data_IF_387201883278
#
_entry.id   IF_387201883278
#
_cell.length_a   1.000
_cell.length_b   1.000
_cell.length_c   1.000
_cell.angle_alpha   90.00
_cell.angle_beta   90.00
_cell.angle_gamma   90.00
#
_symmetry.space_group_name_H-M   'P 1'
#
loop_
_entity.id
_entity.type
_entity.pdbx_description
1 polymer ?
#
# COMPACT_ATOMS: atom_id res chain seq x y z
N UNK A 1 -22.98 -32.34 57.48
CA UNK A 1 -22.50 -31.57 59.09
C UNK A 1 -21.64 -31.11 59.41
N UNK A 2 -21.53 -29.70 59.38
CA UNK A 2 -22.78 -28.47 59.64
C UNK A 2 -21.14 -26.94 59.02
N UNK A 3 -21.92 -26.76 58.02
CA UNK A 3 -23.35 -25.43 58.02
C UNK A 3 -23.02 -23.94 58.82
N UNK A 4 -22.57 -22.83 57.98
CA UNK A 4 -22.82 -21.99 58.55
C UNK A 4 -22.35 -20.95 57.40
N UNK A 5 -23.83 -20.12 57.00
CA UNK A 5 -24.28 -19.42 55.93
C UNK A 5 -24.16 -17.74 56.45
N UNK A 6 -23.55 -16.93 54.99
CA UNK A 6 -24.23 -16.04 54.83
C UNK A 6 -24.82 -14.49 55.78
N UNK A 7 -24.69 -13.14 55.47
CA UNK A 7 -24.02 -12.87 53.88
C UNK A 7 -23.89 -11.36 54.26
N UNK A 8 -23.65 -10.28 52.81
CA UNK A 8 -23.58 -8.74 52.82
C UNK A 8 -22.45 -8.17 51.85
N UNK A 9 -23.16 -6.82 50.94
CA UNK A 9 -24.36 -6.93 50.71
C UNK A 9 -23.77 -6.63 48.67
N UNK A 10 -24.60 -6.15 48.16
CA UNK A 10 -24.83 -5.55 46.56
C UNK A 10 -24.80 -4.15 47.10
N UNK A 11 -23.74 -3.60 46.65
CA UNK A 11 -23.36 -2.20 46.00
C UNK A 11 -23.80 -1.44 44.51
N UNK A 12 -24.96 -1.52 44.19
CA UNK A 12 -25.24 -0.66 42.41
C UNK A 12 -24.56 0.63 42.55
N UNK A 13 -23.67 1.11 41.81
CA UNK A 13 -23.26 2.19 41.12
C UNK A 13 -23.58 2.26 40.17
N UNK A 14 -24.46 3.65 39.95
CA UNK A 14 -25.27 3.86 38.71
C UNK A 14 -24.24 4.76 37.78
N UNK A 15 -23.51 4.27 36.14
CA UNK A 15 -23.17 5.17 35.89
C UNK A 15 -23.76 6.35 34.59
N UNK A 16 -23.40 7.57 34.97
CA UNK A 16 -24.43 8.06 34.18
C UNK A 16 -24.13 8.47 32.19
N UNK A 17 -25.32 8.35 31.85
CA UNK A 17 -25.54 8.33 30.29
C UNK A 17 -24.82 9.25 30.04
N UNK A 18 -23.76 9.29 29.45
CA UNK A 18 -23.49 10.90 28.51
C UNK A 18 -23.38 10.61 27.07
N UNK A 19 -24.41 11.84 26.54
CA UNK A 19 -24.68 11.41 24.92
C UNK A 19 -23.73 11.41 23.96
N UNK A 20 -24.19 10.99 22.97
CA UNK A 20 -23.51 10.24 21.54
C UNK A 20 -23.52 11.71 20.85
N UNK A 21 -22.13 12.46 21.19
CA UNK A 21 -21.65 13.65 20.28
C UNK A 21 -21.02 12.82 18.54
N UNK A 22 -21.79 13.35 17.94
CA UNK A 22 -21.57 13.24 16.23
C UNK A 22 -20.27 13.46 16.19
N UNK A 23 -19.57 12.66 15.60
CA UNK A 23 -18.41 12.98 14.75
C UNK A 23 -18.57 13.12 13.36
N UNK A 24 -18.66 14.39 13.01
CA UNK A 24 -19.06 14.61 11.87
C UNK A 24 -17.80 14.22 10.81
N UNK A 25 -17.93 13.34 10.00
CA UNK A 25 -16.53 13.14 9.05
C UNK A 25 -16.71 13.89 7.91
N UNK A 26 -15.23 14.79 7.45
CA UNK A 26 -15.20 15.39 6.56
C UNK A 26 -14.66 14.94 5.42
N UNK A 27 -16.29 14.92 4.68
CA UNK A 27 -15.82 14.15 3.55
C UNK A 27 -15.32 15.39 2.50
N UNK A 28 -13.98 15.44 1.68
CA UNK A 28 -13.29 15.70 0.94
C UNK A 28 -13.80 15.12 -0.36
N UNK A 29 -15.34 15.18 -0.83
CA UNK A 29 -15.93 15.44 -2.16
C UNK A 29 -14.69 16.34 -3.24
N UNK A 30 -14.34 15.41 -4.60
CA UNK A 30 -13.76 16.65 -5.61
C UNK A 30 -14.49 16.82 -6.19
N UNK A 31 -15.24 17.72 -6.42
CA UNK A 31 -16.25 18.56 -7.60
C UNK A 31 -14.97 19.24 -8.38
N UNK A 32 -15.16 19.12 -9.49
CA UNK A 32 -14.57 20.12 -10.45
C UNK A 32 -15.53 20.77 -10.64
N UNK A 33 -15.79 22.41 -10.27
CA UNK A 33 -16.49 23.22 -10.37
C UNK A 33 -16.34 24.12 -11.54
N UNK A 34 -16.70 23.93 -12.55
CA UNK A 34 -15.89 25.44 -13.85
C UNK A 34 -16.66 26.44 -14.16
N UNK A 35 -16.05 27.31 -13.05
CA UNK A 35 -16.48 28.84 -13.18
C UNK A 35 -16.26 29.47 -13.91
N UNK A 36 -16.65 30.37 -14.95
CA UNK A 36 -16.11 31.12 -16.15
C UNK A 36 -15.44 32.18 -15.41
N UNK A 37 -14.72 33.05 -16.01
CA UNK A 37 -13.95 34.18 -15.77
C UNK A 37 -14.81 35.40 -16.43
N UNK A 38 -15.08 36.53 -15.17
CA UNK A 38 -15.74 36.97 -15.87
C UNK A 38 -14.39 38.75 -15.96
N UNK A 39 -14.16 39.25 -16.84
CA UNK A 39 -13.01 40.48 -16.85
C UNK A 39 -13.11 41.63 -16.35
N UNK A 40 -11.99 42.27 -16.16
CA UNK A 40 -11.65 43.95 -16.03
C UNK A 40 -10.59 43.56 -15.06
N UNK A 41 -9.36 44.79 -15.20
CA UNK A 41 -8.65 45.93 -15.94
C UNK A 41 -7.41 46.18 -15.88
N UNK A 42 -6.67 46.81 -16.78
CA UNK A 42 -5.77 47.67 -16.73
C UNK A 42 -4.28 47.50 -16.00
N UNK A 43 -2.79 47.85 -16.43
CA UNK A 43 -1.97 48.29 -15.57
C UNK A 43 -0.41 47.55 -16.64
N UNK A 44 0.06 48.33 -17.53
CA UNK A 44 1.12 48.27 -18.13
C UNK A 44 2.82 48.19 -17.36
N UNK A 45 3.28 47.59 -17.72
CA UNK A 45 5.04 47.62 -17.74
C UNK A 45 5.80 46.69 -18.49
N UNK A 46 6.74 47.03 -19.30
CA UNK A 46 7.48 46.02 -19.86
C UNK A 46 8.86 46.07 -19.19
N UNK A 47 9.57 45.43 -18.68
CA UNK A 47 11.53 45.27 -18.61
C UNK A 47 11.49 43.89 -19.21
N UNK A 48 12.64 43.82 -19.75
CA UNK A 48 13.48 42.42 -19.97
C UNK A 48 13.69 41.53 -19.59
N UNK A 49 13.98 40.28 -20.01
CA UNK A 49 15.22 39.30 -19.53
C UNK A 49 15.43 38.86 -18.65
N UNK A 50 15.63 37.66 -18.67
CA UNK A 50 16.90 36.62 -17.99
C UNK A 50 16.16 35.48 -17.37
N UNK A 51 16.87 34.32 -18.05
CA UNK A 51 16.43 32.95 -17.86
C UNK A 51 16.48 32.01 -16.99
N UNK A 52 15.71 31.66 -16.88
CA UNK A 52 15.61 30.46 -15.94
C UNK A 52 15.51 28.85 -16.52
N UNK A 53 16.41 27.93 -16.61
CA UNK A 53 16.37 26.98 -17.15
C UNK A 53 15.78 25.48 -15.92
N UNK A 54 14.80 24.77 -16.41
CA UNK A 54 14.50 23.55 -15.38
C UNK A 54 13.94 22.70 -16.89
N UNK A 55 14.37 21.71 -17.71
CA UNK A 55 14.32 20.84 -18.29
C UNK A 55 13.40 19.83 -17.56
N UNK A 56 12.39 19.62 -18.48
CA UNK A 56 11.68 18.19 -17.91
C UNK A 56 10.24 17.70 -17.82
N UNK A 57 9.05 18.26 -18.16
CA UNK A 57 8.10 18.40 -18.55
C UNK A 57 6.84 18.26 -19.42
N UNK A 58 7.27 18.23 -20.61
CA UNK A 58 6.79 18.55 -21.59
C UNK A 58 6.50 17.02 -22.84
N UNK A 59 7.16 15.92 -22.50
CA UNK A 59 6.55 14.58 -23.15
C UNK A 59 6.19 13.86 -22.96
N UNK A 60 5.20 14.03 -21.97
CA UNK A 60 4.11 13.01 -21.76
C UNK A 60 3.24 12.87 -21.66
N UNK A 61 2.25 13.87 -22.03
CA UNK A 61 1.17 14.11 -22.57
C UNK A 61 0.85 14.28 -23.94
N UNK A 62 1.77 14.39 -24.87
CA UNK A 62 1.08 14.28 -26.17
C UNK A 62 1.30 12.73 -26.67
N UNK A 63 1.44 12.13 -26.66
CA UNK A 63 1.69 10.12 -26.26
C UNK A 63 0.16 9.34 -26.07
N UNK A 64 -0.66 10.51 -25.16
CA UNK A 64 -1.79 9.68 -24.80
C UNK A 64 -2.96 10.39 -26.24
N UNK A 65 -3.10 10.94 -26.35
CA UNK A 65 -3.86 11.95 -27.60
C UNK A 65 -3.71 11.12 -29.02
N UNK A 66 -2.41 11.02 -29.43
CA UNK A 66 -2.37 10.25 -30.73
C UNK A 66 -2.81 8.85 -30.57
N UNK A 67 -2.38 7.72 -29.59
CA UNK A 67 -3.00 6.32 -29.65
C UNK A 67 -4.69 6.36 -29.82
N UNK A 68 -5.55 7.51 -29.02
CA UNK A 68 -6.69 7.28 -28.80
C UNK A 68 -7.15 7.37 -30.58
N UNK A 69 -6.77 8.22 -31.20
CA UNK A 69 -6.98 8.38 -32.24
C UNK A 69 -6.92 7.38 -33.54
N UNK A 70 -5.74 6.95 -33.42
CA UNK A 70 -5.50 5.27 -33.86
C UNK A 70 -6.20 3.98 -33.70
N UNK A 71 -6.91 4.05 -32.47
CA UNK A 71 -8.15 3.10 -32.34
C UNK A 71 -9.36 3.36 -32.87
N UNK A 72 -9.83 4.40 -33.11
CA UNK A 72 -11.12 4.94 -33.58
C UNK A 72 -11.34 4.95 -35.58
N UNK A 73 -10.12 4.50 -35.86
CA UNK A 73 -10.03 4.23 -37.14
C UNK A 73 -10.02 2.46 -37.81
N UNK A 74 -10.28 2.01 -36.51
CA UNK A 74 -9.68 0.30 -36.83
C UNK A 74 -11.16 -0.29 -35.96
N UNK A 75 -12.20 0.28 -35.64
CA UNK A 75 -13.58 -0.49 -35.30
C UNK A 75 -14.19 0.40 -36.01
N UNK A 76 -14.50 0.59 -36.73
CA UNK A 76 -15.93 0.89 -37.41
C UNK A 76 -16.64 0.17 -38.76
N UNK A 77 -17.32 -1.09 -38.57
CA UNK A 77 -17.84 -2.20 -39.44
C UNK A 77 -18.34 -0.81 -40.63
N UNK A 78 -17.57 -1.68 -41.86
CA UNK A 78 -17.58 -1.09 -43.11
C UNK A 78 -19.24 -1.15 -43.61
N UNK A 79 -20.31 -0.60 -43.70
CA UNK A 79 -21.53 -0.03 -44.27
C UNK A 79 -21.77 0.82 -44.79
N UNK A 80 -22.14 0.67 -46.33
CA UNK A 80 -21.94 1.39 -47.68
C UNK A 80 -22.73 2.29 -47.82
N UNK A 81 -21.87 3.87 -48.33
CA UNK A 81 -22.70 4.21 -49.71
C UNK A 81 -23.01 6.10 -49.24
N UNK A 82 -22.45 6.60 -50.32
CA UNK A 82 -22.93 8.03 -50.73
C UNK A 82 -23.12 9.53 -49.67
N UNK A 83 -22.12 10.29 -50.33
CA UNK A 83 -22.38 11.57 -50.03
C UNK A 83 -20.94 12.15 -49.56
N UNK A 84 -20.79 13.31 -50.28
CA UNK A 84 -20.08 14.61 -49.40
C UNK A 84 -18.88 14.67 -49.29
N UNK A 85 -17.72 14.57 -50.04
CA UNK A 85 -16.35 15.70 -50.13
C UNK A 85 -16.50 16.15 -48.64
N UNK A 86 -15.16 16.29 -48.01
CA UNK A 86 -14.31 16.97 -47.88
C UNK A 86 -12.82 16.77 -47.32
N UNK A 87 -11.93 16.21 -47.21
CA UNK A 87 -10.81 17.16 -47.59
C UNK A 87 -10.00 16.83 -45.80
N UNK A 88 -9.17 15.53 -45.98
CA UNK A 88 -7.96 16.03 -44.97
C UNK A 88 -6.80 15.10 -45.54
N UNK A 89 -5.60 15.50 -46.47
CA UNK A 89 -4.56 14.76 -46.90
C UNK A 89 -4.07 13.84 -45.87
N UNK A 90 -3.97 12.14 -45.89
CA UNK A 90 -3.43 11.95 -45.47
C UNK A 90 -3.03 10.54 -46.08
N UNK A 91 -2.62 10.69 -47.66
CA UNK A 91 -2.12 9.66 -48.59
C UNK A 91 -1.01 9.35 -48.72
N UNK A 92 -0.22 8.75 -47.56
CA UNK A 92 1.47 8.71 -47.24
C UNK A 92 1.92 7.99 -46.71
N UNK A 93 0.73 6.75 -46.25
CA UNK A 93 1.17 5.16 -45.18
C UNK A 93 0.44 4.31 -45.94
N UNK A 94 0.95 3.67 -46.62
CA UNK A 94 0.70 2.14 -47.43
C UNK A 94 -0.75 1.87 -47.53
N UNK A 95 -1.10 2.12 -49.36
CA UNK A 95 -1.99 1.42 -49.87
C UNK A 95 -2.34 -0.29 -49.31
N UNK A 96 -3.13 -0.66 -48.56
CA UNK A 96 -3.60 -1.76 -48.24
C UNK A 96 -3.85 -3.08 -48.93
N UNK A 97 -4.58 -2.38 -50.07
CA UNK A 97 -5.58 -2.42 -51.64
C UNK A 97 -4.51 -3.32 -52.19
N UNK A 98 -3.11 -3.39 -52.05
CA UNK A 98 -2.38 -4.53 -53.43
C UNK A 98 -1.42 -5.84 -52.43
N UNK A 99 -2.07 -5.90 -51.38
CA UNK A 99 -1.03 -7.01 -50.75
C UNK A 99 -1.78 -8.43 -51.30
N UNK A 100 -0.59 -9.13 -51.59
CA UNK A 100 -1.90 -10.53 -51.63
C UNK A 100 -1.98 -10.98 -50.44
N UNK A 101 -2.74 -12.18 -51.04
CA UNK A 101 -4.07 -12.32 -49.91
C UNK A 101 -2.96 -13.27 -48.72
N UNK A 102 -2.12 -13.80 -49.04
CA UNK A 102 -1.00 -14.32 -47.67
C UNK A 102 -0.34 -12.93 -46.85
N UNK A 103 -0.39 -12.47 -47.67
CA UNK A 103 0.84 -11.40 -47.03
C UNK A 103 -0.26 -10.23 -45.84
N UNK A 104 -1.77 -10.55 -46.11
CA UNK A 104 -2.68 -9.75 -45.44
C UNK A 104 -3.19 -10.96 -43.87
N UNK A 105 -3.15 -12.17 -44.11
CA UNK A 105 -3.26 -12.70 -43.11
C UNK A 105 -2.39 -12.71 -42.33
N UNK A 106 -0.75 -12.86 -42.72
CA UNK A 106 0.15 -12.69 -41.96
C UNK A 106 0.37 -11.40 -41.22
N UNK A 107 -0.32 -10.04 -41.52
CA UNK A 107 -0.15 -9.29 -40.95
C UNK A 107 -1.48 -9.25 -40.34
N UNK A 108 -2.15 -10.00 -40.63
CA UNK A 108 -3.60 -9.99 -39.63
C UNK A 108 -3.25 -10.69 -38.48
N UNK A 109 -2.53 -11.82 -38.69
CA UNK A 109 -1.83 -12.77 -37.15
C UNK A 109 -0.89 -11.78 -36.73
N UNK A 110 0.24 -10.99 -37.01
CA UNK A 110 0.93 -10.60 -36.48
C UNK A 110 0.90 -9.16 -35.46
N UNK A 111 -0.72 -8.81 -36.43
CA UNK A 111 -0.83 -7.81 -35.59
C UNK A 111 -2.20 -7.96 -34.29
N UNK A 112 -2.91 -9.41 -34.53
CA UNK A 112 -3.54 -10.29 -33.64
C UNK A 112 -2.75 -10.53 -32.35
N UNK A 113 -1.51 -11.22 -32.45
CA UNK A 113 -0.48 -11.67 -31.68
C UNK A 113 0.28 -10.57 -30.90
N UNK A 114 0.36 -9.48 -31.77
CA UNK A 114 1.17 -8.26 -31.20
C UNK A 114 0.14 -7.61 -30.16
N UNK A 115 -0.98 -7.71 -30.12
CA UNK A 115 -2.59 -7.26 -30.00
C UNK A 115 -2.67 -7.81 -28.01
N UNK A 116 -2.47 -9.20 -28.53
CA UNK A 116 -3.01 -10.43 -27.92
C UNK A 116 -1.56 -10.24 -26.69
N UNK A 117 -0.55 -10.17 -27.32
CA UNK A 117 0.58 -10.67 -26.58
C UNK A 117 1.06 -8.88 -25.73
N UNK A 118 0.35 -7.49 -26.42
CA UNK A 118 0.72 -6.68 -25.52
C UNK A 118 -0.94 -6.31 -24.71
N UNK A 119 -1.83 -7.01 -24.49
CA UNK A 119 -2.86 -7.13 -23.59
C UNK A 119 -2.72 -8.28 -22.86
N UNK A 120 -1.71 -9.19 -23.04
CA UNK A 120 -1.46 -10.17 -21.94
C UNK A 120 -0.33 -9.35 -21.33
N UNK A 121 0.85 -8.40 -21.23
CA UNK A 121 1.81 -7.94 -20.98
C UNK A 121 0.98 -6.07 -19.95
N UNK A 122 -0.23 -5.73 -20.31
CA UNK A 122 -1.22 -5.00 -19.93
C UNK A 122 -2.39 -5.72 -19.99
N UNK A 123 -2.41 -6.84 -19.45
CA UNK A 123 -3.23 -6.87 -18.55
C UNK A 123 -3.34 -6.24 -16.78
N UNK A 124 -3.91 -4.87 -17.32
CA UNK A 124 -4.52 -4.01 -16.42
C UNK A 124 -4.17 -4.30 -15.01
N UNK A 125 -3.30 -4.80 -14.10
CA UNK A 125 -3.51 -4.97 -12.99
C UNK A 125 -3.90 -3.58 -11.75
N UNK A 126 -5.76 -3.50 -12.25
CA UNK A 126 -5.73 -2.77 -11.51
C UNK A 126 -6.44 -3.05 -9.96
N UNK A 127 -5.39 -3.78 -9.05
CA UNK A 127 -5.25 -3.84 -8.07
C UNK A 127 -5.61 -2.46 -7.39
N UNK A 128 -6.76 -2.31 -6.94
CA UNK A 128 -7.31 -1.39 -5.66
C UNK A 128 -6.76 -1.79 -4.38
N UNK A 129 -6.00 -0.54 -3.88
CA UNK A 129 -5.50 -0.56 -2.16
C UNK A 129 -6.48 0.32 -1.36
N UNK A 130 -7.09 -0.06 -0.73
CA UNK A 130 -8.36 0.80 0.48
C UNK A 130 -7.37 0.38 1.64
N UNK A 131 -7.04 1.51 2.36
CA UNK A 131 -6.58 1.36 4.19
C UNK A 131 -8.08 1.86 4.82
N UNK A 132 -8.32 0.74 5.85
CA UNK A 132 -9.76 0.74 6.44
C UNK A 132 -8.51 1.24 8.02
N UNK A 133 -8.46 2.27 8.71
CA UNK A 133 -8.20 2.55 10.22
C UNK A 133 -9.03 1.64 10.89
N UNK A 134 -8.13 0.85 12.17
CA UNK A 134 -9.24 -0.03 12.71
C UNK A 134 -8.58 0.35 14.20
N UNK A 135 -9.13 0.13 15.37
CA UNK A 135 -8.73 0.08 16.60
C UNK A 135 -8.17 1.57 16.62
N UNK A 136 -7.09 1.55 17.49
CA UNK A 136 -6.77 3.11 17.74
C UNK A 136 -5.70 3.97 16.42
N UNK A 137 -5.00 2.67 16.27
CA UNK A 137 -3.65 3.10 15.04
C UNK A 137 -3.49 1.87 14.44
N UNK A 138 -4.31 0.59 14.02
CA UNK A 138 -4.08 0.08 13.12
C UNK A 138 -4.74 -0.13 11.77
N UNK A 139 -3.96 -0.22 10.98
CA UNK A 139 -4.41 -0.23 9.46
C UNK A 139 -4.84 -1.80 9.12
N UNK A 140 -6.11 -2.27 8.32
CA UNK A 140 -6.26 -3.42 7.50
C UNK A 140 -6.39 -2.28 6.42
N UNK A 141 -5.93 -3.33 5.23
CA UNK A 141 -6.06 -2.81 3.90
C UNK A 141 -6.78 -3.79 2.72
N UNK A 142 -7.87 -3.29 2.51
CA UNK A 142 -8.51 -3.86 1.49
C UNK A 142 -8.01 -3.87 0.20
N UNK A 143 -7.92 -5.00 -0.89
CA UNK A 143 -7.50 -5.48 -1.91
C UNK A 143 -8.55 -5.59 -2.87
N UNK A 144 -9.02 -4.95 -3.66
CA UNK A 144 -9.71 -4.63 -4.71
C UNK A 144 -9.25 -5.24 -5.80
N UNK A 145 -9.41 -6.18 -6.77
CA UNK A 145 -9.44 -6.19 -7.93
C UNK A 145 -10.36 -6.19 -9.04
N UNK A 146 -10.40 -5.02 -9.52
CA UNK A 146 -11.67 -4.34 -10.30
C UNK A 146 -11.80 -5.16 -12.00
N UNK A 147 -11.49 -5.88 -12.12
CA UNK A 147 -11.49 -6.89 -13.58
C UNK A 147 -11.97 -7.97 -13.11
N UNK A 148 -11.85 -9.02 -12.15
CA UNK A 148 -12.83 -9.92 -11.66
C UNK A 148 -13.95 -9.43 -10.72
N UNK A 149 -13.23 -8.64 -9.59
CA UNK A 149 -14.41 -8.26 -8.36
C UNK A 149 -13.82 -8.66 -7.35
N UNK A 150 -12.61 -9.59 -7.17
CA UNK A 150 -12.12 -10.24 -6.20
C UNK A 150 -11.69 -9.06 -4.97
N UNK A 151 -12.19 -9.45 -3.49
CA UNK A 151 -11.56 -8.70 -3.02
C UNK A 151 -10.92 -9.27 -1.64
N UNK A 152 -9.67 -8.78 -1.10
CA UNK A 152 -8.97 -9.52 0.02
C UNK A 152 -8.90 -8.57 1.15
N UNK A 153 -9.07 -8.78 2.32
CA UNK A 153 -8.41 -8.17 3.73
C UNK A 153 -7.18 -8.40 4.53
N UNK A 154 -6.23 -7.50 4.33
CA UNK A 154 -5.32 -7.90 5.23
C UNK A 154 -5.21 -7.53 6.37
N UNK A 155 -4.98 -8.23 7.25
CA UNK A 155 -4.85 -7.95 9.02
C UNK A 155 -5.73 -7.42 9.29
N UNK A 156 -7.36 -8.08 9.04
CA UNK A 156 -8.91 -7.02 9.72
C UNK A 156 -8.91 -7.03 11.75
N UNK A 157 -8.11 -6.14 12.10
CA UNK A 157 -8.23 -6.47 13.62
C UNK A 157 -9.56 -6.70 14.05
N UNK A 158 -10.94 -5.99 13.26
CA UNK A 158 -11.97 -5.93 13.58
C UNK A 158 -12.77 -6.07 12.55
N UNK A 159 -14.02 -6.60 12.74
CA UNK A 159 -14.67 -6.84 11.34
C UNK A 159 -15.42 -5.77 11.06
N UNK A 160 -16.19 -5.08 11.88
CA UNK A 160 -17.19 -3.82 11.39
C UNK A 160 -16.78 -3.02 10.56
N UNK A 161 -15.56 -2.15 11.28
CA UNK A 161 -14.66 -1.29 9.77
C UNK A 161 -14.57 -1.74 8.67
N UNK A 162 -14.37 -3.17 8.38
CA UNK A 162 -14.48 -3.85 7.07
C UNK A 162 -15.58 -4.00 6.40
N UNK A 163 -17.03 -4.87 7.25
CA UNK A 163 -17.93 -4.58 6.64
C UNK A 163 -18.78 -3.20 6.46
N UNK A 164 -18.42 -2.47 7.04
CA UNK A 164 -18.65 -1.38 6.94
C UNK A 164 -18.43 -0.61 5.21
N UNK A 165 -17.04 -0.17 4.94
CA UNK A 165 -16.23 -0.62 3.72
C UNK A 165 -16.91 -1.31 2.64
N UNK A 166 -16.90 -2.71 2.98
CA UNK A 166 -17.61 -3.11 2.22
C UNK A 166 -18.99 -3.04 1.27
N UNK A 167 -19.64 -2.81 2.16
CA UNK A 167 -20.98 -2.80 2.32
C UNK A 167 -21.38 -1.22 1.54
N UNK A 168 -20.73 -0.26 1.92
CA UNK A 168 -20.87 1.21 0.97
C UNK A 168 -20.35 0.87 -0.42
N UNK A 169 -19.52 -0.27 -0.75
CA UNK A 169 -18.70 -0.12 -2.05
C UNK A 169 -19.69 -1.66 -2.38
N UNK A 170 -20.12 -1.83 -2.33
CA UNK A 170 -21.33 -3.29 -2.79
C UNK A 170 -20.54 -4.49 -2.83
N UNK A 171 -19.44 -4.78 -1.93
CA UNK A 171 -18.35 -5.54 -2.28
C UNK A 171 -18.37 -6.78 -1.37
N UNK A 172 -18.18 -7.51 -1.52
CA UNK A 172 -18.05 -9.29 -1.45
C UNK A 172 -16.67 -9.80 -1.43
N UNK A 173 -16.33 -10.08 0.20
CA UNK A 173 -14.62 -10.55 0.85
C UNK A 173 -14.24 -11.77 0.20
N UNK A 174 -13.44 -12.02 -0.29
CA UNK A 174 -13.07 -13.33 -1.14
C UNK A 174 -11.98 -13.88 0.06
N UNK A 175 -10.91 -12.76 0.54
CA UNK A 175 -9.92 -13.50 1.08
C UNK A 175 -9.58 -12.63 2.42
N UNK A 176 -9.02 -13.37 3.57
CA UNK A 176 -8.75 -12.54 4.39
C UNK A 176 -7.00 -12.99 5.14
N UNK A 177 -5.79 -12.39 4.95
CA UNK A 177 -4.81 -12.03 4.21
C UNK A 177 -4.07 -11.89 5.95
N UNK A 178 -3.74 -12.90 6.89
CA UNK A 178 -2.79 -12.38 7.91
C UNK A 178 -1.56 -12.17 8.11
N UNK A 179 -0.89 -11.58 8.76
CA UNK A 179 1.02 -11.24 8.54
C UNK A 179 1.22 -12.13 9.94
N UNK A 180 0.41 -12.34 10.63
CA UNK A 180 1.03 -12.74 11.95
C UNK A 180 -0.65 -13.02 12.75
N UNK A 181 -0.03 -13.58 13.81
CA UNK A 181 -1.20 -14.11 14.87
C UNK A 181 -1.80 -13.53 15.85
N UNK A 182 -1.29 -11.85 16.15
CA UNK A 182 -1.83 -11.34 17.11
C UNK A 182 -3.58 -10.57 17.19
N UNK A 183 -3.88 -10.31 18.10
CA UNK A 183 -5.19 -10.32 18.18
C UNK A 183 -5.67 -8.81 16.98
N UNK A 184 -4.66 -8.06 17.26
CA UNK A 184 -5.16 -6.96 16.59
C UNK A 184 -4.80 -7.13 15.10
N UNK A 185 -4.09 -8.01 14.70
CA UNK A 185 -4.14 -8.34 13.49
C UNK A 185 -5.32 -9.20 12.81
N UNK A 186 -6.15 -10.40 13.77
CA UNK A 186 -6.70 -11.52 13.33
C UNK A 186 -8.19 -11.43 14.20
N UNK A 187 -8.44 -9.87 14.96
CA UNK A 187 -9.51 -10.52 15.80
C UNK A 187 -10.86 -10.51 14.98
N UNK A 188 -11.16 -10.12 13.93
CA UNK A 188 -11.99 -9.54 12.70
C UNK A 188 -12.22 -10.80 12.01
N UNK A 189 -11.17 -11.85 11.94
CA UNK A 189 -11.28 -13.41 11.05
C UNK A 189 -12.72 -14.29 11.27
N UNK A 190 -12.96 -14.38 12.13
CA UNK A 190 -13.84 -15.66 12.36
C UNK A 190 -15.24 -14.87 11.96
N UNK A 191 -15.45 -13.21 12.51
CA UNK A 191 -16.91 -13.03 11.63
C UNK A 191 -16.71 -12.57 10.29
N UNK A 192 -15.34 -12.11 10.27
CA UNK A 192 -15.48 -11.83 8.51
C UNK A 192 -16.07 -13.33 7.40
N UNK A 193 -14.87 -14.32 8.22
CA UNK A 193 -15.57 -15.56 7.18
C UNK A 193 -17.25 -15.88 7.58
N UNK A 194 -16.92 -15.93 8.52
CA UNK A 194 -19.15 -16.54 9.04
C UNK A 194 -20.02 -15.61 8.07
N UNK A 195 -19.33 -14.54 7.54
CA UNK A 195 -20.55 -13.51 7.34
C UNK A 195 -20.62 -13.69 5.83
N UNK A 196 -19.18 -13.40 5.33
CA UNK A 196 -18.72 -13.67 3.66
C UNK A 196 -18.47 -15.18 2.81
N UNK A 197 -18.12 -16.21 3.73
CA UNK A 197 -17.29 -17.34 3.19
C UNK A 197 -15.90 -17.38 2.85
N UNK A 198 -15.25 -16.20 3.49
CA UNK A 198 -14.09 -15.34 2.88
C UNK A 198 -13.31 -16.85 3.20
N UNK A 199 -11.91 -17.16 2.47
CA UNK A 199 -10.56 -17.87 2.76
C UNK A 199 -10.12 -17.13 3.73
N UNK A 200 -9.25 -18.08 5.07
CA UNK A 200 -8.33 -17.02 5.75
C UNK A 200 -7.30 -17.31 5.27
N UNK A 201 -6.20 -16.97 4.85
CA UNK A 201 -4.84 -16.95 4.64
C UNK A 201 -3.57 -16.29 5.38
N UNK A 202 -2.71 -17.36 5.90
CA UNK A 202 -1.63 -17.13 6.78
C UNK A 202 -0.51 -18.16 7.08
N UNK A 203 0.52 -17.75 7.81
CA UNK A 203 1.78 -18.49 7.85
C UNK A 203 1.27 -19.97 8.25
N UNK A 204 2.64 -20.93 7.96
CA UNK A 204 2.19 -22.19 8.28
C UNK A 204 2.98 -22.60 9.55
N UNK A 205 3.77 -21.89 10.02
CA UNK A 205 4.18 -21.87 11.57
C UNK A 205 2.96 -21.23 12.43
N UNK A 206 2.30 -20.24 11.86
CA UNK A 206 1.31 -20.23 12.71
C UNK A 206 -0.35 -20.60 12.34
N UNK A 207 -0.38 -21.61 11.52
CA UNK A 207 -1.01 -22.47 11.90
C UNK A 207 -2.25 -22.58 12.55
N UNK A 208 -2.27 -23.00 13.43
CA UNK A 208 -2.81 -23.36 15.05
C UNK A 208 -3.07 -21.81 16.01
N UNK A 209 -2.36 -20.76 15.69
CA UNK A 209 -2.23 -19.36 16.30
C UNK A 209 -3.54 -18.24 14.78
N UNK A 210 -3.29 -18.42 13.89
CA UNK A 210 -4.28 -17.86 13.09
C UNK A 210 -5.88 -17.83 13.08
N UNK A 211 -7.02 -17.77 13.69
CA UNK A 211 -8.49 -18.02 13.99
C UNK A 211 -8.73 -18.11 12.25
N UNK A 212 -8.87 -19.22 11.92
CA UNK A 212 -10.00 -20.10 11.00
C UNK A 212 -9.42 -20.01 9.68
N UNK A 213 -7.74 -20.03 9.96
CA UNK A 213 -6.92 -20.61 8.73
C UNK A 213 -7.23 -21.56 7.66
N UNK A 214 -7.66 -21.09 6.58
CA UNK A 214 -7.86 -22.51 5.66
C UNK A 214 -6.60 -22.56 4.37
N UNK A 215 -5.72 -21.75 4.61
CA UNK A 215 -4.78 -21.94 3.25
C UNK A 215 -3.82 -21.55 4.04
N UNK A 216 -2.58 -21.93 4.09
CA UNK A 216 -1.49 -22.04 4.66
C UNK A 216 0.00 -22.09 3.88
N UNK A 217 0.63 -20.71 4.17
CA UNK A 217 1.57 -20.79 2.71
C UNK A 217 3.05 -20.64 3.70
N UNK A 218 4.53 -20.68 3.04
CA UNK A 218 5.88 -20.97 3.81
C UNK A 218 6.67 -19.43 2.63
N UNK A 219 7.71 -19.66 3.21
CA UNK A 219 8.55 -19.13 2.90
C UNK A 219 8.80 -18.92 0.92
N UNK A 220 9.05 -18.18 0.34
CA UNK A 220 9.28 -18.36 -0.89
C UNK A 220 7.93 -18.93 -1.83
N UNK A 221 6.62 -19.22 -1.15
CA UNK A 221 5.55 -19.51 -2.10
C UNK A 221 5.04 -18.04 -2.67
N UNK A 222 4.19 -18.75 -3.89
CA UNK A 222 3.65 -18.15 -4.68
C UNK A 222 2.63 -18.35 -4.72
N UNK A 223 1.64 -17.01 -4.12
CA UNK A 223 0.35 -17.35 -4.74
C UNK A 223 -0.37 -16.36 -5.50
N UNK A 224 -1.72 -16.80 -5.78
CA UNK A 224 -2.07 -15.87 -7.01
C UNK A 224 -3.84 -15.23 -6.01
N UNK A 225 -3.92 -13.48 -5.96
CA UNK A 225 -4.56 -13.35 -6.20
C UNK A 225 -5.55 -12.30 -7.35
N UNK A 226 -6.38 -13.01 -7.59
CA UNK A 226 -7.29 -12.69 -8.90
C UNK A 226 -6.34 -12.59 -9.88
N UNK A 227 -5.43 -13.54 -10.14
CA UNK A 227 -4.28 -13.59 -11.21
C UNK A 227 -2.70 -12.36 -11.09
N UNK A 228 -3.03 -12.00 -9.73
CA UNK A 228 -1.89 -10.94 -9.70
C UNK A 228 -0.93 -12.32 -8.48
N UNK A 229 -0.15 -12.50 -8.88
CA UNK A 229 1.60 -13.09 -8.03
C UNK A 229 1.16 -12.17 -6.83
N UNK A 230 1.34 -13.03 -5.53
CA UNK A 230 1.79 -12.58 -3.94
C UNK A 230 3.31 -13.34 -3.79
N UNK A 231 3.84 -12.83 -3.36
CA UNK A 231 5.42 -13.34 -3.16
C UNK A 231 5.54 -13.45 -0.96
N UNK A 232 5.30 -14.21 -0.77
CA UNK A 232 5.34 -14.90 0.54
C UNK A 232 6.75 -14.84 0.99
N UNK A 233 6.96 -13.32 1.84
CA UNK A 233 8.29 -13.49 2.80
C UNK A 233 8.20 -13.76 4.30
N UNK A 234 9.12 -15.19 4.76
CA UNK A 234 9.01 -14.94 5.78
C UNK A 234 10.26 -13.66 7.14
N UNK A 235 9.46 -13.30 7.90
CA UNK A 235 9.94 -12.14 8.16
C UNK A 235 9.93 -12.32 10.11
N UNK A 236 10.39 -13.41 10.38
CA UNK A 236 10.82 -13.83 11.52
C UNK A 236 11.28 -12.16 12.43
N UNK A 237 10.73 -12.21 13.78
CA UNK A 237 11.34 -11.45 14.63
C UNK A 237 10.21 -10.52 15.35
N UNK A 238 9.11 -10.17 15.27
CA UNK A 238 8.42 -9.43 15.69
C UNK A 238 7.27 -10.90 16.47
N UNK A 239 6.70 -11.93 15.81
CA UNK A 239 6.65 -13.16 16.01
C UNK A 239 7.25 -13.82 15.04
N UNK A 240 7.64 -15.13 15.40
CA UNK A 240 8.39 -16.63 15.14
C UNK A 240 8.03 -16.68 13.82
N UNK A 241 6.69 -16.67 13.68
CA UNK A 241 5.90 -17.06 12.20
C UNK A 241 5.44 -16.31 11.36
N UNK A 242 5.63 -15.04 11.65
CA UNK A 242 5.32 -13.46 11.02
C UNK A 242 5.68 -13.72 9.61
N UNK A 243 4.51 -13.21 8.24
CA UNK A 243 4.90 -13.29 6.77
C UNK A 243 4.75 -11.92 6.53
N UNK A 244 4.67 -11.60 5.63
CA UNK A 244 5.21 -9.97 4.54
C UNK A 244 4.74 -11.01 2.93
N UNK A 245 3.34 -10.09 3.05
CA UNK A 245 3.14 -10.43 1.14
C UNK A 245 3.48 -9.22 0.16
N UNK A 246 4.10 -9.78 -0.23
CA UNK A 246 4.56 -8.61 -1.57
C UNK A 246 3.84 -9.20 -3.21
N UNK A 247 3.61 -7.47 -3.95
CA UNK A 247 2.95 -7.97 -4.69
C UNK A 247 3.45 -7.38 -5.54
N UNK A 248 4.37 -7.84 -6.36
CA UNK A 248 5.48 -7.37 -7.56
C UNK A 248 4.59 -6.40 -8.57
N UNK A 249 3.49 -7.02 -9.03
CA UNK A 249 2.66 -6.59 -10.32
C UNK A 249 2.47 -5.04 -9.63
N UNK A 250 2.20 -4.70 -8.18
CA UNK A 250 1.89 -3.30 -7.50
C UNK A 250 2.84 -2.93 -7.15
N UNK A 251 4.05 -3.24 -7.36
CA UNK A 251 5.32 -2.39 -6.08
C UNK A 251 4.78 -2.13 -4.97
N UNK A 252 4.03 -3.52 -4.25
CA UNK A 252 3.55 -2.94 -2.34
C UNK A 252 3.77 -4.40 -1.95
N UNK A 253 4.40 -4.07 -1.21
CA UNK A 253 4.46 -4.69 0.28
C UNK A 253 3.48 -4.43 1.33
N UNK A 254 3.34 -5.27 1.83
CA UNK A 254 2.16 -5.59 3.43
C UNK A 254 3.18 -6.13 4.45
N UNK A 255 3.59 -5.61 5.46
CA UNK A 255 4.64 -5.81 6.24
C UNK A 255 4.29 -6.48 7.46
N UNK A 256 3.10 -6.10 8.06
CA UNK A 256 2.29 -6.21 9.26
C UNK A 256 3.25 -5.38 10.34
N UNK A 257 3.85 -6.36 11.33
CA UNK A 257 4.71 -5.49 12.37
C UNK A 257 6.28 -5.95 12.02
N UNK A 258 6.63 -6.18 10.96
CA UNK A 258 8.34 -6.36 10.70
C UNK A 258 9.01 -5.37 10.46
N UNK A 259 8.48 -3.87 9.49
CA UNK A 259 8.79 -3.42 9.04
C UNK A 259 7.38 -1.95 9.20
N UNK A 260 8.10 -0.77 10.30
CA UNK A 260 7.23 0.19 9.77
C UNK A 260 7.58 1.59 9.63
N UNK A 261 6.69 2.06 8.99
CA UNK A 261 7.53 3.81 8.69
C UNK A 261 8.67 4.27 10.30
N UNK A 262 10.04 4.57 9.64
CA UNK A 262 10.64 4.97 10.69
C UNK A 262 11.08 4.07 11.85
N UNK A 263 10.71 3.01 11.87
CA UNK A 263 10.99 1.60 12.84
C UNK A 263 10.79 0.14 12.53
N UNK A 264 11.17 -0.72 13.52
CA UNK A 264 10.42 -2.04 13.35
C UNK A 264 9.95 -2.29 14.23
N UNK A 265 8.88 -3.72 14.00
CA UNK A 265 8.40 -4.68 15.45
C UNK A 265 9.62 -4.54 16.89
N UNK A 266 8.71 -4.61 17.80
CA UNK A 266 9.17 -5.24 19.34
C UNK A 266 9.27 -6.59 18.99
N UNK A 267 10.58 -7.04 19.60
CA UNK A 267 11.08 -8.21 19.32
C UNK A 267 10.27 -9.20 20.39
N UNK A 268 8.99 -9.44 19.96
CA UNK A 268 8.12 -10.17 21.26
C UNK A 268 8.73 -11.79 21.30
N UNK A 269 9.14 -12.67 20.16
CA UNK A 269 9.36 -14.12 20.22
C UNK A 269 10.28 -14.44 19.56
N UNK A 270 11.67 -13.54 18.72
CA UNK A 270 12.38 -13.48 17.87
C UNK A 270 13.29 -12.80 18.41
N UNK A 271 14.94 -12.66 17.18
CA UNK A 271 15.80 -12.42 18.06
C UNK A 271 16.43 -11.19 17.19
N UNK A 272 17.41 -10.17 17.66
CA UNK A 272 17.67 -9.17 16.63
C UNK A 272 18.14 -9.46 15.59
N UNK A 273 18.91 -10.94 15.27
CA UNK A 273 19.29 -11.44 14.13
C UNK A 273 18.07 -11.85 13.33
N UNK A 274 17.29 -12.23 13.66
CA UNK A 274 16.09 -12.97 12.91
C UNK A 274 15.32 -11.46 12.33
N UNK A 275 15.16 -10.40 13.09
CA UNK A 275 14.67 -9.10 12.48
C UNK A 275 15.57 -8.72 11.73
N UNK A 276 16.93 -8.72 11.71
CA UNK A 276 17.77 -8.20 10.87
C UNK A 276 17.91 -8.60 9.53
N UNK A 277 17.82 -9.89 9.76
CA UNK A 277 17.58 -10.74 8.09
C UNK A 277 16.01 -10.79 7.98
N UNK A 278 14.81 -10.55 8.63
CA UNK A 278 13.81 -9.94 7.74
C UNK A 278 13.57 -8.74 7.07
N UNK A 279 14.34 -7.29 7.95
CA UNK A 279 14.66 -6.36 7.25
C UNK A 279 15.41 -6.40 5.71
N UNK A 280 16.30 -6.97 6.14
CA UNK A 280 17.73 -7.48 4.71
C UNK A 280 16.66 -7.95 3.85
N UNK A 281 16.20 -8.88 3.64
CA UNK A 281 15.39 -9.76 2.69
C UNK A 281 14.00 -8.64 2.12
N UNK A 282 13.58 -7.63 2.85
CA UNK A 282 12.47 -6.49 2.75
C UNK A 282 13.18 -5.52 1.62
N UNK A 283 14.66 -4.65 2.05
CA UNK A 283 15.25 -3.96 1.56
C UNK A 283 15.92 -4.27 0.25
N UNK A 284 15.84 -6.03 0.38
CA UNK A 284 16.09 -6.33 -1.40
C UNK A 284 15.46 -6.09 -2.39
N UNK A 285 14.57 -6.06 -2.05
CA UNK A 285 13.48 -5.22 -3.15
C UNK A 285 13.47 -3.88 -3.50
N UNK A 286 13.07 -3.39 -4.56
CA UNK A 286 12.95 -2.35 -5.76
C UNK A 286 12.91 -0.91 -4.21
N UNK A 287 14.00 0.18 -4.48
CA UNK A 287 13.28 0.95 -3.92
C UNK A 287 11.79 2.12 -4.30
N UNK A 288 11.34 1.60 -4.80
CA UNK A 288 9.76 1.87 -5.45
C UNK A 288 8.87 1.25 -5.00
N UNK A 289 9.16 0.54 -3.73
CA UNK A 289 8.39 -0.56 -3.74
C UNK A 289 7.92 0.07 -2.13
N UNK A 290 6.18 0.53 -2.23
CA UNK A 290 5.55 1.27 -1.73
C UNK A 290 5.28 0.03 -0.12
N UNK A 291 5.64 0.19 0.99
CA UNK A 291 4.89 -0.29 2.06
C UNK A 291 4.08 -0.11 3.23
N UNK A 292 3.08 -1.27 3.25
CA UNK A 292 2.10 -1.32 3.95
C UNK A 292 2.19 -1.70 5.30
N UNK A 293 2.15 -1.44 6.38
CA UNK A 293 2.51 -1.43 7.94
C UNK A 293 1.60 -1.58 8.86
N UNK A 294 1.26 -2.56 9.77
CA UNK A 294 0.06 -2.40 10.90
C UNK A 294 0.03 -1.71 11.27
N UNK A 295 0.90 -0.49 11.70
CA UNK A 295 0.46 0.56 12.67
C UNK A 295 0.84 2.20 11.94
N UNK A 296 -0.16 3.23 12.41
CA UNK A 296 0.83 4.42 12.32
C UNK A 296 1.28 4.96 13.58
N UNK A 297 2.80 4.41 13.13
CA UNK A 297 3.26 5.06 14.31
C UNK A 297 4.77 5.55 13.84
N UNK A 298 4.36 6.55 12.90
CA UNK A 298 5.85 6.81 12.52
C UNK A 298 5.84 8.18 12.72
N UNK A 299 4.94 9.26 13.72
CA UNK A 299 5.32 10.47 14.47
C UNK A 299 5.93 10.05 15.73
N UNK A 300 5.87 9.12 16.11
CA UNK A 300 6.46 8.69 17.23
C UNK A 300 7.89 8.14 17.01
N UNK A 301 7.97 7.31 15.87
CA UNK A 301 8.83 7.14 15.34
C UNK A 301 9.98 7.74 14.90
N UNK A 302 9.03 8.79 14.17
CA UNK A 302 10.51 9.85 14.05
C UNK A 302 10.94 10.85 15.09
N UNK A 303 9.92 10.67 16.22
CA UNK A 303 10.72 11.71 17.45
C UNK A 303 12.34 10.62 17.83
N UNK A 304 12.18 9.44 17.83
CA UNK A 304 12.96 8.24 18.31
C UNK A 304 14.25 8.29 17.15
N UNK A 305 13.80 8.05 15.89
CA UNK A 305 15.29 8.34 14.72
C UNK A 305 15.91 9.78 14.93
N UNK A 306 15.00 10.79 15.18
CA UNK A 306 15.75 12.02 15.11
C UNK A 306 16.48 12.47 16.72
N UNK A 307 16.29 11.74 17.80
CA UNK A 307 16.87 11.80 18.69
C UNK A 307 18.74 11.00 18.90
N UNK A 308 18.45 10.28 17.72
CA UNK A 308 19.97 9.14 17.36
C UNK A 308 20.50 9.62 16.38
N UNK A 309 19.74 10.19 14.77
CA UNK A 309 20.74 10.64 14.36
C UNK A 309 19.87 12.24 13.49
N UNK A 310 20.25 13.08 14.45
CA UNK A 310 19.74 14.83 14.15
C UNK A 310 20.26 15.56 13.05
N UNK A 311 21.40 14.61 12.56
CA UNK A 311 21.62 15.65 11.26
C UNK A 311 21.27 14.90 10.01
N UNK A 312 20.86 14.01 10.10
CA UNK A 312 20.25 13.16 8.76
C UNK A 312 19.03 14.20 8.28
N UNK A 313 19.45 15.27 7.20
CA UNK A 313 18.82 16.23 6.09
C UNK A 313 17.11 15.59 5.84
N UNK A 314 17.21 14.13 5.18
CA UNK A 314 16.33 13.38 4.79
C UNK A 314 15.30 12.57 5.39
N UNK A 315 16.08 12.68 7.08
CA UNK A 315 15.11 12.23 7.92
C UNK A 315 13.90 13.44 8.97
N UNK A 316 14.83 14.39 8.63
CA UNK A 316 14.42 15.67 9.59
C UNK A 316 13.44 16.10 8.27
N UNK A 317 13.34 15.67 6.88
CA UNK A 317 12.54 16.26 5.77
C UNK A 317 11.21 15.68 6.12
N UNK A 318 11.44 14.46 6.05
CA UNK A 318 10.40 13.20 5.89
C UNK A 318 9.75 13.53 7.69
N UNK A 319 10.51 13.46 8.79
CA UNK A 319 9.80 14.15 10.04
C UNK A 319 9.05 14.79 10.17
N UNK A 320 9.59 15.96 9.45
CA UNK A 320 8.26 17.33 9.20
C UNK A 320 7.08 16.94 8.34
N UNK A 321 6.89 16.11 7.63
CA UNK A 321 6.05 16.04 6.07
C UNK A 321 5.24 15.14 7.51
N UNK A 322 5.25 14.04 7.63
CA UNK A 322 4.53 13.21 8.85
C UNK A 322 3.65 14.23 10.30
N UNK A 323 4.76 15.04 10.31
CA UNK A 323 4.18 15.70 11.81
C UNK A 323 2.63 17.10 11.15
N UNK A 324 3.15 17.37 9.73
CA UNK A 324 2.35 18.13 8.68
C UNK A 324 0.63 17.29 8.86
N UNK A 325 1.45 15.85 8.28
CA UNK A 325 0.04 14.97 7.91
C UNK A 325 -1.03 14.43 9.31
N UNK A 326 0.05 14.37 10.38
CA UNK A 326 -0.85 13.81 11.28
C UNK A 326 -1.47 15.02 12.26
N UNK A 327 -0.77 15.81 11.97
CA UNK A 327 -1.82 17.67 12.28
C UNK A 327 -3.09 17.75 11.74
N UNK A 328 -3.21 17.08 10.18
CA UNK A 328 -4.46 17.11 9.77
C UNK A 328 -5.06 16.09 10.25
N UNK A 329 -4.44 15.01 10.75
CA UNK A 329 -5.46 13.42 10.89
C UNK A 329 -4.76 12.53 9.84
N UNK A 330 -4.60 13.09 8.87
CA UNK A 330 -4.04 12.39 7.78
C UNK A 330 -2.85 11.29 7.99
N UNK A 331 -2.88 9.90 7.38
CA UNK A 331 -2.15 9.00 7.75
C UNK A 331 -0.94 8.95 6.78
N UNK A 332 0.26 8.60 7.29
CA UNK A 332 1.37 8.37 6.84
C UNK A 332 1.52 7.78 5.43
N UNK A 333 0.81 6.27 6.38
CA UNK A 333 1.02 5.33 5.33
C UNK A 333 0.64 4.95 3.62
N UNK A 334 0.97 4.85 2.58
CA UNK A 334 2.17 3.44 2.60
C UNK A 334 3.74 5.12 2.59
N UNK A 335 4.76 4.52 3.07
CA UNK A 335 6.16 4.82 2.98
C UNK A 335 6.17 4.07 1.58
N UNK A 336 8.01 4.66 1.22
CA UNK A 336 8.65 3.71 0.07
C UNK A 336 9.96 3.21 0.43
N UNK A 337 10.24 1.88 0.62
CA UNK A 337 11.89 0.82 0.76
C UNK A 337 12.97 2.24 0.34
N UNK A 338 13.01 3.22 -0.27
CA UNK A 338 13.82 4.22 -0.51
C UNK A 338 13.92 5.41 0.51
N UNK A 339 12.40 5.74 1.05
CA UNK A 339 12.39 6.72 1.98
C UNK A 339 12.72 5.88 3.63
N UNK A 340 12.48 4.66 3.34
CA UNK A 340 13.07 3.71 4.92
C UNK A 340 14.10 3.85 4.59
N UNK A 341 15.24 3.08 3.53
CA UNK A 341 16.50 3.25 3.69
C UNK A 341 17.23 4.40 4.15
N UNK A 342 16.94 5.58 3.33
CA UNK A 342 17.20 7.00 3.77
C UNK A 342 17.06 7.09 5.17
N UNK A 343 15.88 7.11 6.36
CA UNK A 343 15.35 7.38 7.14
C UNK A 343 15.48 6.66 8.43
N UNK A 344 15.44 5.47 8.27
CA UNK A 344 14.88 4.61 8.96
C UNK A 344 15.92 3.75 10.55
N UNK A 345 16.47 4.23 11.56
CA UNK A 345 17.63 4.10 11.80
C UNK A 345 17.51 2.42 12.17
N UNK A 346 16.71 0.91 11.50
CA UNK A 346 16.65 -0.62 12.20
C UNK A 346 17.39 -0.67 10.59
N UNK A 347 17.20 -0.12 9.67
CA UNK A 347 17.79 -0.16 8.65
C UNK A 347 19.03 0.68 8.12
N UNK A 348 19.24 1.38 9.15
CA UNK A 348 20.95 1.85 9.08
C UNK A 348 21.84 1.89 10.20
N UNK A 349 21.56 0.48 10.83
CA UNK A 349 22.47 -0.09 11.69
C UNK A 349 24.02 0.38 11.69
N UNK A 350 24.25 0.88 10.56
CA UNK A 350 25.99 1.10 9.62
C UNK A 350 26.33 2.43 10.27
N UNK A 351 25.17 3.55 10.13
CA UNK A 351 25.24 4.73 10.31
C UNK A 351 26.02 5.15 11.36
N UNK A 352 27.53 5.81 11.16
CA UNK A 352 28.20 6.35 12.46
C UNK A 352 27.65 6.91 13.27
N UNK A 353 26.51 7.87 12.90
CA UNK A 353 26.14 8.93 13.66
C UNK A 353 24.67 8.31 14.61
N UNK A 354 24.24 7.38 14.14
CA UNK A 354 23.48 6.65 15.11
C UNK A 354 24.17 5.45 16.27
N UNK A 355 25.41 5.32 15.56
CA UNK A 355 26.18 4.42 16.33
C UNK A 355 26.91 5.05 17.63
N UNK A 356 27.24 5.96 17.53
CA UNK A 356 27.98 6.82 18.20
C UNK A 356 26.50 7.56 19.39
N UNK A 357 25.57 7.78 18.57
CA UNK A 357 24.92 7.93 19.41
C UNK A 357 23.81 7.35 20.44
N UNK A 358 24.45 6.13 20.61
CA UNK A 358 24.40 4.80 21.48
C UNK A 358 25.10 4.01 22.09
N UNK A 359 26.30 4.54 21.66
CA UNK A 359 27.37 4.33 22.26
C UNK A 359 27.85 2.71 21.26
N UNK A 360 27.34 2.34 20.30
CA UNK A 360 27.30 1.18 19.26
C UNK A 360 28.57 1.49 19.12
N UNK A 361 29.78 -0.15 19.73
CA UNK A 361 31.22 -0.34 18.93
C UNK A 361 31.32 -0.30 17.42
N UNK A 362 32.11 0.50 16.73
CA UNK A 362 32.08 0.12 15.02
C UNK A 362 32.62 -1.57 14.67
N UNK A 363 33.22 -2.19 15.75
CA UNK A 363 33.37 -3.73 15.82
C UNK A 363 32.15 -4.65 15.94
N UNK A 364 31.54 -3.73 16.38
CA UNK A 364 29.59 -4.82 16.54
C UNK A 364 28.59 -4.92 15.17
N UNK A 365 28.63 -6.09 15.03
CA UNK A 365 27.67 -6.45 14.03
C UNK A 365 26.11 -5.90 13.52
N UNK A 366 25.76 -5.96 12.39
CA UNK A 366 24.82 -4.72 12.36
C UNK A 366 23.44 -5.70 13.18
N UNK A 367 23.53 -7.01 13.67
CA UNK A 367 22.57 -7.56 14.04
C UNK A 367 22.55 -7.23 15.60
N UNK A 368 23.70 -7.58 15.88
CA UNK A 368 23.86 -6.95 17.54
C UNK A 368 23.55 -5.51 17.78
N UNK A 369 24.04 -4.80 16.75
CA UNK A 369 23.62 -3.16 16.72
C UNK A 369 22.18 -2.64 17.04
N UNK A 370 21.73 -3.68 15.74
CA UNK A 370 19.95 -3.85 15.57
C UNK A 370 19.31 -3.49 17.19
N UNK A 371 20.02 -4.95 17.86
CA UNK A 371 19.43 -5.18 19.11
C UNK A 371 19.87 -3.94 20.47
N UNK A 372 20.20 -3.34 20.40
CA UNK A 372 21.20 -2.02 20.95
C UNK A 372 20.09 -1.16 20.74
N UNK A 373 19.64 -0.51 19.47
CA UNK A 373 18.39 0.23 18.77
C UNK A 373 17.50 -0.31 19.34
N UNK A 374 16.87 -1.37 19.06
CA UNK A 374 15.51 -1.79 19.25
C UNK A 374 15.51 -1.36 20.75
N UNK A 375 16.44 -2.06 21.58
CA UNK A 375 16.15 -1.61 23.50
C UNK A 375 16.46 0.19 23.70
N UNK A 376 17.17 0.91 23.38
CA UNK A 376 16.83 2.23 23.21
C UNK A 376 15.46 2.90 23.08
N UNK A 377 15.11 2.40 21.67
CA UNK A 377 13.64 2.56 21.44
C UNK A 377 12.22 1.89 22.15
N UNK A 378 12.89 0.78 22.58
CA UNK A 378 11.40 0.06 23.84
C UNK A 378 11.77 1.42 25.19
N UNK A 379 12.70 1.88 25.77
CA UNK A 379 12.95 2.67 26.78
C UNK A 379 13.33 4.14 26.32
N UNK A 380 12.53 4.85 25.48
CA UNK A 380 11.90 5.80 24.57
C UNK A 380 10.61 6.42 24.88
#
# INVERSE_FOLDING_TARGET
MEGHRHPHAVASGAYPRRTQEHVSNVEVEWRTTRRRCVTCGGGTASVRSGQCFWPGMRQLCLRKGLVYGFMRLLSTPFKTLRGASRSLRVAEFCSVSNMSSSLQIELILLLSNFVYAYNLKWKFFNLLLLKVPCLRDNYAYLLHDADTGTVGVVDPSEAVPIIDTLSRKNWNLTYILNTHHHHDHTGGNAELKARYGAKVIGSGIDKDRIPGIDIVLKDGDKWMFAGHEVRVIETPGHTRGHISFYFPGSGAIFTGDTLFSLSCGKLFEGTPEQMHSSLQRIMSLPDGTNVYCGHEYTLSNSKFALSIEPKNEALRSYAAHVAQLRNKGLPTIPTTLKTEKACNPFLRTSSTEIRQALDIPATMNEAEALGVIRRAKDNF
#
